data_IF_736642651314
#
_entry.id   IF_736642651314
#
_cell.length_a   1.000
_cell.length_b   1.000
_cell.length_c   1.000
_cell.angle_alpha   90.00
_cell.angle_beta   90.00
_cell.angle_gamma   90.00
#
_symmetry.space_group_name_H-M   'P 1'
#
loop_
_entity.id
_entity.type
_entity.pdbx_description
1 polymer ?
#
# COMPACT_ATOMS: atom_id res chain seq x y z
N UNK A 1 -16.57 7.38 -21.25
CA UNK A 1 -16.60 7.37 -20.17
C UNK A 1 -15.33 8.26 -19.39
N UNK A 2 -14.99 9.09 -18.75
CA UNK A 2 -13.87 9.73 -18.44
C UNK A 2 -13.05 9.00 -17.18
N UNK A 3 -11.46 9.14 -17.86
CA UNK A 3 -10.83 8.48 -17.22
C UNK A 3 -10.38 9.03 -15.91
N UNK A 4 -9.85 7.49 -14.94
CA UNK A 4 -9.76 7.86 -13.32
C UNK A 4 -9.15 9.53 -12.96
N UNK A 5 -8.17 9.72 -13.92
CA UNK A 5 -7.10 10.53 -14.23
C UNK A 5 -7.85 12.20 -14.95
N UNK A 6 -8.95 12.10 -15.18
CA UNK A 6 -9.83 13.15 -16.01
C UNK A 6 -11.01 13.51 -15.08
N UNK A 7 -11.52 12.66 -14.07
CA UNK A 7 -12.01 12.77 -13.01
C UNK A 7 -11.43 13.26 -11.31
N UNK A 8 -10.33 13.09 -11.37
CA UNK A 8 -9.73 13.59 -10.48
C UNK A 8 -9.06 15.07 -10.60
N UNK A 9 -8.85 15.39 -11.93
CA UNK A 9 -8.61 16.71 -12.41
C UNK A 9 -10.07 17.55 -12.49
N UNK A 10 -11.49 17.08 -12.68
CA UNK A 10 -12.57 17.78 -12.38
C UNK A 10 -12.66 18.14 -11.49
N UNK A 11 -12.10 17.83 -9.93
CA UNK A 11 -11.85 18.35 -8.92
C UNK A 11 -11.72 19.85 -8.70
N UNK A 12 -10.81 20.30 -9.71
CA UNK A 12 -10.39 21.86 -9.81
C UNK A 12 -11.88 22.48 -9.90
N UNK A 13 -12.05 23.73 -9.71
CA UNK A 13 -13.01 24.26 -9.74
C UNK A 13 -12.96 24.96 -11.25
N UNK A 14 -13.55 25.02 -11.69
CA UNK A 14 -13.40 25.77 -13.46
C UNK A 14 -12.88 24.78 -14.21
N UNK A 15 -12.27 23.46 -13.72
CA UNK A 15 -11.93 22.65 -14.84
C UNK A 15 -13.08 21.67 -15.27
N UNK A 16 -13.87 21.49 -15.95
CA UNK A 16 -14.60 20.82 -16.32
C UNK A 16 -14.41 19.28 -17.45
N UNK A 17 -15.31 18.76 -17.72
CA UNK A 17 -14.84 17.21 -18.31
C UNK A 17 -14.01 17.37 -19.50
N UNK A 18 -14.07 19.01 -20.43
CA UNK A 18 -13.25 18.73 -21.78
C UNK A 18 -11.31 19.09 -21.29
N UNK A 19 -11.88 20.41 -20.47
CA UNK A 19 -10.67 20.98 -19.85
C UNK A 19 -9.45 19.57 -19.15
N UNK A 20 -10.65 18.58 -18.48
CA UNK A 20 -10.06 17.58 -17.59
C UNK A 20 -9.03 17.00 -18.38
N UNK A 21 -9.75 16.38 -19.94
CA UNK A 21 -8.93 15.38 -21.05
C UNK A 21 -7.99 16.12 -21.83
N UNK A 22 -7.78 17.75 -22.01
CA UNK A 22 -6.88 18.67 -22.74
C UNK A 22 -5.78 18.57 -21.61
N UNK A 23 -5.99 18.49 -20.27
CA UNK A 23 -4.68 18.65 -19.28
C UNK A 23 -3.90 17.10 -19.24
N UNK A 24 -5.25 16.08 -19.37
CA UNK A 24 -4.36 14.31 -19.33
C UNK A 24 -3.83 14.67 -20.99
N UNK A 25 -4.53 15.01 -21.93
CA UNK A 25 -3.65 15.09 -23.44
C UNK A 25 -2.38 15.86 -23.60
N UNK A 26 -2.57 17.00 -22.73
CA UNK A 26 -1.07 17.75 -22.54
C UNK A 26 0.15 17.38 -21.53
N UNK A 27 -0.16 15.79 -20.88
CA UNK A 27 0.71 15.33 -20.21
C UNK A 27 0.42 15.70 -18.53
N UNK A 28 -0.84 16.74 -18.61
CA UNK A 28 -0.64 17.39 -17.17
C UNK A 28 -1.88 16.16 -16.36
N UNK A 29 -1.37 15.28 -16.12
CA UNK A 29 -2.67 14.27 -15.66
C UNK A 29 -2.88 14.41 -13.85
N UNK A 30 -1.71 14.90 -13.34
CA UNK A 30 -1.88 14.86 -11.61
C UNK A 30 -1.59 16.33 -11.68
N UNK A 31 -2.51 16.83 -10.23
CA UNK A 31 -1.73 17.97 -10.26
C UNK A 31 -0.64 18.62 -9.33
N UNK A 32 0.33 17.54 -9.13
CA UNK A 32 1.47 17.82 -8.71
C UNK A 32 2.13 18.63 -10.63
N UNK A 33 1.80 17.56 -11.86
CA UNK A 33 2.39 18.78 -12.99
C UNK A 33 1.77 19.87 -12.72
N UNK A 34 0.43 19.76 -12.43
CA UNK A 34 0.15 21.05 -13.02
C UNK A 34 0.53 22.41 -11.95
N UNK A 35 0.96 21.96 -11.18
CA UNK A 35 1.91 23.06 -10.19
C UNK A 35 3.13 23.37 -10.45
N UNK A 36 3.97 22.27 -11.48
CA UNK A 36 4.95 22.20 -12.11
C UNK A 36 5.01 22.75 -13.11
N UNK A 37 3.99 22.68 -14.31
CA UNK A 37 3.90 23.03 -15.43
C UNK A 37 3.48 24.96 -14.89
N UNK A 38 3.12 25.23 -14.18
CA UNK A 38 3.38 26.74 -13.47
C UNK A 38 1.83 27.47 -14.76
N UNK A 39 2.36 28.63 -14.46
CA UNK A 39 0.84 29.03 -15.20
C UNK A 39 1.45 29.58 -17.06
N UNK A 40 2.81 29.58 -17.13
CA UNK A 40 3.16 29.60 -18.56
C UNK A 40 3.03 27.80 -19.15
N UNK A 41 2.89 27.00 -18.70
CA UNK A 41 2.48 25.38 -19.12
C UNK A 41 0.60 25.50 -19.29
N UNK A 42 -0.14 25.93 -18.35
CA UNK A 42 -1.68 26.07 -18.56
C UNK A 42 -1.95 26.99 -19.51
N UNK A 43 -1.32 28.15 -19.34
CA UNK A 43 -1.38 29.22 -20.98
C UNK A 43 -1.62 28.32 -22.40
N UNK A 44 -0.67 27.45 -22.35
CA UNK A 44 -0.37 26.62 -23.67
C UNK A 44 -1.77 26.13 -23.49
N UNK A 45 -2.61 25.32 -22.62
CA UNK A 45 -3.74 24.77 -23.14
C UNK A 45 -4.80 25.25 -23.65
N UNK A 46 -5.42 25.07 -24.44
CA UNK A 46 -6.39 25.78 -25.49
C UNK A 46 -7.93 25.27 -24.73
N UNK A 47 -8.15 26.83 -24.29
CA UNK A 47 -9.81 27.26 -23.81
C UNK A 47 -9.72 27.17 -21.90
N UNK A 48 -7.96 27.08 -21.85
CA UNK A 48 -8.14 27.58 -20.34
C UNK A 48 -8.10 28.93 -20.20
N UNK A 49 -9.11 29.64 -19.29
CA UNK A 49 -9.01 31.05 -19.52
C UNK A 49 -7.85 31.46 -18.27
N UNK A 50 -7.25 32.50 -18.84
CA UNK A 50 -6.07 32.99 -17.94
C UNK A 50 -6.26 33.40 -16.34
N UNK A 51 -7.32 34.33 -16.51
CA UNK A 51 -7.19 34.97 -15.27
C UNK A 51 -8.56 33.52 -14.06
N UNK A 52 -8.25 32.48 -14.76
CA UNK A 52 -8.47 30.92 -13.76
C UNK A 52 -7.18 30.12 -13.46
N UNK A 53 -5.64 30.84 -14.15
CA UNK A 53 -4.64 29.83 -13.81
C UNK A 53 -4.28 30.04 -12.59
N UNK A 54 -4.15 31.15 -12.18
CA UNK A 54 -3.64 31.05 -10.59
C UNK A 54 -4.32 30.53 -9.56
N UNK A 55 -5.96 30.67 -9.65
CA UNK A 55 -6.49 29.80 -8.73
C UNK A 55 -6.58 28.43 -9.22
N UNK A 56 -6.47 27.92 -10.31
CA UNK A 56 -6.26 26.47 -10.30
C UNK A 56 -5.09 25.73 -10.00
N UNK A 57 -3.60 26.34 -9.95
CA UNK A 57 -2.53 26.23 -9.67
C UNK A 57 -2.63 26.14 -7.94
N UNK A 58 -3.23 27.07 -7.38
CA UNK A 58 -3.57 27.45 -6.33
C UNK A 58 -4.06 26.26 -5.23
N UNK A 59 -5.13 25.52 -6.14
CA UNK A 59 -6.27 24.71 -5.77
C UNK A 59 -5.68 23.11 -6.10
N UNK A 60 -4.77 23.27 -7.55
CA UNK A 60 -4.15 22.42 -7.67
C UNK A 60 -2.50 21.41 -6.19
N UNK A 61 -1.93 23.10 -5.58
CA UNK A 61 -0.65 22.78 -5.17
C UNK A 61 -1.98 22.70 -3.50
N UNK A 62 -3.21 23.06 -3.26
CA UNK A 62 -3.86 21.93 -1.78
C UNK A 62 -3.87 21.20 -1.45
N UNK A 63 -4.87 20.68 -3.29
CA UNK A 63 -4.96 18.96 -3.27
C UNK A 63 -3.71 17.76 -3.86
N UNK A 64 -2.65 18.38 -4.37
CA UNK A 64 -1.44 18.02 -4.18
C UNK A 64 -1.01 17.73 -3.35
N UNK A 65 -1.01 18.49 -2.03
CA UNK A 65 -0.29 18.38 -0.88
C UNK A 65 -1.33 17.24 0.20
N UNK A 66 -2.47 17.20 0.20
CA UNK A 66 -3.60 16.79 0.79
C UNK A 66 -3.36 15.19 0.11
N UNK A 67 -3.51 15.12 -1.38
CA UNK A 67 -3.00 13.24 -1.51
C UNK A 67 -1.35 12.87 -1.12
N UNK A 68 -0.79 13.59 -1.49
CA UNK A 68 0.79 13.45 -0.36
C UNK A 68 0.63 13.36 1.19
N UNK A 69 -0.49 14.01 1.94
CA UNK A 69 -0.49 13.56 2.95
C UNK A 69 -1.15 12.09 3.17
N UNK A 70 -2.23 12.40 2.68
CA UNK A 70 -3.24 10.96 3.32
C UNK A 70 -2.54 9.33 2.11
N UNK A 71 -1.58 9.74 1.14
CA UNK A 71 -0.93 8.44 1.35
C UNK A 71 0.35 8.42 1.75
N UNK A 72 1.03 9.57 2.75
CA UNK A 72 1.80 9.03 3.50
C UNK A 72 1.20 8.75 4.97
N UNK A 73 0.02 9.20 5.65
CA UNK A 73 -0.76 8.20 6.89
C UNK A 73 -1.45 6.96 6.33
N UNK A 74 -1.46 6.68 4.64
CA UNK A 74 -1.51 5.23 4.69
C UNK A 74 -0.71 4.34 4.49
N UNK A 75 0.68 5.02 4.24
CA UNK A 75 2.05 4.60 4.55
C UNK A 75 2.21 4.06 5.95
N UNK A 76 2.37 4.94 7.04
CA UNK A 76 2.31 4.97 8.17
C UNK A 76 1.84 4.13 8.94
N UNK A 77 0.66 4.02 8.50
CA UNK A 77 -0.36 2.72 8.74
C UNK A 77 -0.06 1.34 8.43
N UNK A 78 0.49 1.44 6.93
CA UNK A 78 1.07 -0.23 7.01
C UNK A 78 2.35 0.11 7.78
N UNK A 79 2.92 0.70 7.95
CA UNK A 79 4.37 0.80 8.67
C UNK A 79 3.71 -0.29 10.13
N UNK A 80 2.88 0.55 10.98
CA UNK A 80 2.64 -0.16 11.93
C UNK A 80 1.70 -1.18 11.69
N UNK A 81 1.17 -1.53 10.88
CA UNK A 81 0.65 -3.09 11.31
C UNK A 81 1.41 -3.91 10.56
N UNK A 82 2.59 -3.87 9.39
CA UNK A 82 3.65 -4.37 9.20
C UNK A 82 4.71 -5.03 10.68
N UNK A 83 4.65 -4.25 11.47
CA UNK A 83 5.67 -3.98 12.52
C UNK A 83 4.94 -4.78 13.69
N UNK A 84 3.10 -4.51 13.37
CA UNK A 84 2.49 -5.04 14.36
C UNK A 84 2.42 -7.43 13.88
N UNK A 85 2.64 -7.53 12.64
CA UNK A 85 2.73 -8.08 12.20
C UNK A 85 3.91 -9.06 12.54
N UNK A 86 4.69 -8.69 12.35
CA UNK A 86 6.39 -8.49 12.97
C UNK A 86 6.43 -9.27 13.95
N UNK A 87 5.96 -8.25 15.26
CA UNK A 87 6.28 -9.07 16.35
C UNK A 87 5.47 -10.33 16.74
N UNK A 88 4.04 -10.19 16.80
CA UNK A 88 3.32 -11.50 16.38
C UNK A 88 4.11 -13.32 15.96
N UNK A 89 5.22 -12.75 14.82
CA UNK A 89 5.61 -13.60 14.34
C UNK A 89 7.00 -13.70 14.93
N UNK A 90 7.76 -12.74 15.75
CA UNK A 90 8.23 -13.17 17.13
C UNK A 90 7.53 -13.64 18.31
N UNK A 91 6.42 -13.52 18.31
CA UNK A 91 6.22 -14.37 19.77
C UNK A 91 5.43 -15.75 19.44
N UNK A 92 5.55 -16.24 18.57
CA UNK A 92 5.01 -17.35 17.88
C UNK A 92 5.87 -18.49 18.34
N UNK A 93 6.98 -18.16 17.97
CA UNK A 93 8.20 -19.29 18.90
C UNK A 93 7.87 -19.73 20.52
N UNK A 94 7.65 -18.66 21.49
CA UNK A 94 7.37 -18.61 22.50
C UNK A 94 5.61 -19.38 22.87
N UNK A 95 4.66 -18.82 21.80
CA UNK A 95 3.37 -19.39 21.79
C UNK A 95 3.53 -21.31 21.77
N UNK A 96 4.91 -21.75 20.43
CA UNK A 96 4.55 -22.63 20.40
C UNK A 96 5.34 -23.87 21.25
N UNK A 97 6.53 -23.28 21.66
CA UNK A 97 7.15 -23.86 23.31
C UNK A 97 5.83 -23.89 24.03
N UNK A 98 5.32 -23.30 24.83
CA UNK A 98 4.23 -23.37 25.62
C UNK A 98 3.08 -24.44 25.37
N UNK A 99 3.02 -24.30 23.92
CA UNK A 99 1.54 -25.31 23.32
C UNK A 99 2.48 -26.73 23.08
N UNK A 100 3.13 -26.67 22.47
CA UNK A 100 3.83 -27.78 21.15
C UNK A 100 5.42 -28.42 21.87
N UNK A 101 5.60 -28.36 23.30
CA UNK A 101 7.13 -28.75 23.71
C UNK A 101 7.37 -29.81 23.00
N UNK A 102 6.92 -30.98 23.40
CA UNK A 102 7.24 -32.29 22.98
C UNK A 102 7.25 -32.39 20.98
N UNK A 103 6.44 -31.59 20.60
CA UNK A 103 6.22 -32.02 18.93
C UNK A 103 7.51 -31.05 18.20
N UNK A 104 7.48 -29.73 18.83
CA UNK A 104 9.10 -28.88 18.74
C UNK A 104 10.21 -29.59 18.39
N UNK A 105 10.54 -30.71 19.44
CA UNK A 105 12.36 -31.29 18.94
C UNK A 105 12.10 -32.11 17.51
N UNK A 106 10.75 -32.41 16.78
CA UNK A 106 10.38 -33.29 15.89
C UNK A 106 10.95 -32.68 14.30
N UNK A 107 10.76 -33.54 13.30
CA UNK A 107 11.16 -32.62 12.00
C UNK A 107 10.17 -31.88 11.66
N UNK A 108 8.70 -31.66 12.19
CA UNK A 108 7.58 -30.87 11.59
C UNK A 108 7.70 -29.99 12.66
N UNK A 109 8.42 -29.77 14.00
CA UNK A 109 9.29 -28.16 14.35
C UNK A 109 9.95 -27.62 13.39
N UNK A 110 10.84 -28.25 13.23
CA UNK A 110 12.20 -27.83 12.40
C UNK A 110 11.25 -27.10 11.03
N UNK A 111 10.29 -27.82 10.66
CA UNK A 111 9.33 -27.26 9.50
C UNK A 111 8.69 -26.26 9.46
N UNK A 112 8.30 -25.81 11.14
CA UNK A 112 7.49 -24.80 11.49
C UNK A 112 8.33 -23.67 12.06
N UNK A 113 9.83 -23.72 12.28
CA UNK A 113 10.72 -22.48 12.40
C UNK A 113 11.22 -21.60 11.31
N UNK A 114 11.14 -22.92 10.25
CA UNK A 114 11.92 -22.64 8.90
C UNK A 114 11.00 -21.96 8.25
N UNK A 115 9.93 -22.27 8.13
CA UNK A 115 8.60 -21.17 7.76
C UNK A 115 8.16 -20.15 8.40
N UNK A 116 8.37 -19.88 9.80
CA UNK A 116 8.45 -18.74 10.92
C UNK A 116 9.57 -17.96 10.12
N UNK A 117 11.03 -18.01 9.96
CA UNK A 117 12.07 -17.23 9.54
C UNK A 117 11.46 -17.06 8.34
N UNK A 118 11.46 -17.66 7.29
CA UNK A 118 11.04 -17.11 6.14
C UNK A 118 10.24 -15.89 5.95
N UNK A 119 8.70 -16.35 6.91
CA UNK A 119 7.66 -15.21 7.03
C UNK A 119 8.60 -13.95 7.51
N UNK A 120 9.23 -13.65 8.42
CA UNK A 120 9.77 -12.97 9.16
C UNK A 120 10.83 -12.19 8.10
N UNK A 121 11.88 -12.54 6.98
CA UNK A 121 12.23 -12.53 6.35
C UNK A 121 11.29 -11.76 4.98
N UNK A 122 10.19 -12.43 4.92
CA UNK A 122 9.46 -11.67 3.66
C UNK A 122 8.59 -10.44 4.67
N UNK A 123 8.50 -10.41 5.32
CA UNK A 123 7.75 -8.95 6.08
C UNK A 123 8.98 -7.94 6.25
N UNK A 124 9.86 -8.04 6.56
CA UNK A 124 11.37 -7.07 6.53
C UNK A 124 11.48 -6.81 5.49
N UNK A 125 11.26 -7.21 4.47
CA UNK A 125 11.40 -7.23 2.72
C UNK A 125 10.30 -6.12 2.47
N UNK A 126 9.22 -6.54 2.92
CA UNK A 126 8.40 -5.74 2.60
C UNK A 126 8.19 -4.15 3.35
N UNK A 127 8.56 -4.43 4.73
CA UNK A 127 8.90 -2.67 5.30
C UNK A 127 9.41 -1.90 4.48
N UNK A 128 10.74 -2.31 3.87
CA UNK A 128 11.42 -2.07 2.96
C UNK A 128 10.94 -1.32 1.69
N UNK A 129 9.56 -1.61 1.46
CA UNK A 129 8.97 -1.87 0.22
C UNK A 129 7.70 -0.92 0.36
N UNK A 130 7.51 -0.18 1.09
CA UNK A 130 6.06 0.43 1.67
C UNK A 130 6.59 1.54 0.53
N UNK A 131 5.28 1.78 0.07
CA UNK A 131 5.20 3.43 -0.26
C UNK A 131 4.60 3.10 -2.37
N UNK A 132 5.24 2.03 -2.57
CA UNK A 132 5.17 1.93 -4.02
C UNK A 132 3.34 1.23 -4.74
N UNK A 133 3.34 0.40 -3.62
CA UNK A 133 1.87 -0.13 -3.93
C UNK A 133 1.15 -0.38 -2.88
N UNK A 134 0.57 1.17 -2.17
CA UNK A 134 -0.18 1.34 -0.69
C UNK A 134 -1.53 0.28 -0.70
N UNK A 135 -2.46 0.27 -1.49
CA UNK A 135 -3.72 -0.55 -1.58
C UNK A 135 -3.29 -2.04 -1.95
N UNK A 136 -2.52 -2.70 -2.88
CA UNK A 136 -2.40 -3.99 -2.37
C UNK A 136 -1.60 -4.74 -1.60
N UNK A 137 -0.09 -4.04 -0.78
CA UNK A 137 -0.02 -3.98 0.36
C UNK A 137 -0.62 -4.03 1.39
N UNK A 138 -1.53 -3.41 1.63
CA UNK A 138 -2.73 -3.05 2.85
C UNK A 138 -3.58 -4.35 2.81
N UNK A 139 -4.18 -4.59 1.60
CA UNK A 139 -4.60 -5.97 0.98
C UNK A 139 -4.18 -7.25 1.44
N UNK A 140 -2.72 -7.52 0.69
CA UNK A 140 -2.20 -8.38 1.52
C UNK A 140 -1.40 -8.62 2.57
N UNK A 141 -1.52 -7.68 3.60
CA UNK A 141 -1.18 -7.26 4.80
C UNK A 141 -2.43 -8.24 5.54
N UNK A 142 -3.54 -7.32 5.38
CA UNK A 142 -4.55 -8.06 6.45
C UNK A 142 -4.68 -9.18 5.86
N UNK A 143 -4.65 -9.98 4.37
CA UNK A 143 -4.59 -11.09 4.36
C UNK A 143 -4.03 -12.33 5.21
N UNK A 144 -2.73 -11.74 5.01
CA UNK A 144 -1.30 -12.26 5.61
C UNK A 144 -2.08 -12.39 7.67
N UNK A 145 -2.31 -11.31 7.81
CA UNK A 145 -2.62 -11.55 9.34
C UNK A 145 -3.90 -12.98 9.57
N UNK A 146 -5.06 -12.14 9.11
CA UNK A 146 -6.01 -13.28 9.54
C UNK A 146 -5.91 -14.87 9.18
N UNK A 147 -4.35 -15.20 8.39
CA UNK A 147 -4.18 -16.30 8.26
C UNK A 147 -3.40 -16.60 9.31
N UNK A 148 -2.53 -15.64 10.22
CA UNK A 148 -1.65 -15.67 11.33
C UNK A 148 -2.93 -16.32 12.29
N UNK A 149 -4.22 -15.07 12.46
CA UNK A 149 -5.04 -15.67 13.06
C UNK A 149 -5.57 -16.76 13.49
N UNK A 150 -6.01 -17.13 11.84
CA UNK A 150 -6.82 -18.64 12.30
C UNK A 150 -5.37 -19.84 12.30
N UNK A 151 -4.22 -19.62 12.58
CA UNK A 151 -3.47 -20.29 13.26
C UNK A 151 -3.21 -20.16 14.94
N UNK A 152 -3.71 -19.61 15.89
CA UNK A 152 -3.62 -19.80 16.88
C UNK A 152 -4.53 -20.73 17.36
N UNK A 153 -5.78 -21.20 16.71
CA UNK A 153 -6.47 -22.68 17.25
C UNK A 153 -5.68 -23.95 16.46
N UNK A 154 -5.02 -23.56 15.10
CA UNK A 154 -4.54 -24.67 14.83
C UNK A 154 -4.12 -26.01 15.31
N UNK A 155 -3.91 -27.04 14.83
CA UNK A 155 -3.07 -28.50 15.35
C UNK A 155 -1.62 -28.40 14.90
N UNK A 156 -0.80 -28.68 15.39
CA UNK A 156 0.58 -28.19 15.38
C UNK A 156 1.21 -28.58 13.47
N UNK A 157 0.34 -29.75 13.53
CA UNK A 157 0.03 -30.24 12.08
C UNK A 157 0.24 -29.46 10.67
N UNK A 158 -1.09 -28.20 11.01
CA UNK A 158 -1.28 -27.47 9.85
C UNK A 158 -0.34 -26.22 10.13
N UNK A 159 0.16 -25.94 11.34
CA UNK A 159 1.01 -24.56 11.25
C UNK A 159 1.90 -24.45 10.04
N UNK A 160 2.95 -25.14 10.09
CA UNK A 160 3.40 -25.30 9.03
C UNK A 160 3.13 -24.83 7.32
N UNK A 161 2.00 -25.59 7.27
CA UNK A 161 1.04 -25.52 5.89
C UNK A 161 0.32 -23.83 5.97
N UNK A 162 0.04 -23.52 7.21
CA UNK A 162 -0.60 -21.79 7.40
C UNK A 162 0.61 -21.10 7.18
N UNK A 163 1.48 -21.16 8.02
CA UNK A 163 2.43 -20.03 8.17
C UNK A 163 2.77 -19.82 6.51
N UNK A 164 3.14 -20.86 5.89
CA UNK A 164 3.75 -21.01 4.38
C UNK A 164 2.29 -20.22 3.37
N UNK A 165 1.05 -20.47 3.72
CA UNK A 165 0.06 -19.44 3.14
C UNK A 165 0.07 -18.22 3.55
N UNK A 166 0.19 -17.61 5.06
CA UNK A 166 0.46 -16.50 5.04
C UNK A 166 1.64 -15.89 4.55
N UNK A 167 2.69 -16.01 4.27
CA UNK A 167 3.72 -15.56 3.63
C UNK A 167 3.56 -15.44 2.08
N UNK A 168 2.64 -16.64 1.79
CA UNK A 168 2.61 -16.81 -0.13
C UNK A 168 0.86 -15.22 -0.28
N UNK A 169 0.68 -14.95 0.63
CA UNK A 169 -0.03 -13.74 0.72
C UNK A 169 1.09 -12.51 0.78
N UNK A 170 1.96 -12.38 1.47
CA UNK A 170 2.90 -11.17 1.65
C UNK A 170 3.74 -11.37 -0.26
N UNK A 171 3.95 -12.72 -0.28
CA UNK A 171 4.89 -11.97 -1.54
C UNK A 171 4.02 -11.78 -2.83
N UNK A 172 2.64 -11.79 -2.40
CA UNK A 172 1.85 -11.22 -4.10
C UNK A 172 1.91 -9.67 -4.19
N UNK A 173 2.87 -9.20 -3.10
CA UNK A 173 3.04 -7.40 -3.35
C UNK A 173 4.33 -7.21 -4.44
N UNK A 174 5.62 -8.25 -4.02
CA UNK A 174 6.19 -8.76 -4.70
C UNK A 174 6.05 -8.82 -6.16
N UNK A 175 5.13 -9.63 -6.55
CA UNK A 175 4.44 -10.02 -7.98
C UNK A 175 3.87 -9.37 -8.61
#
# INVERSE_FOLDING_TARGET
MPGKREKELQKLKGVGEILAKRFVTAGLDTFAKIVEAGETGLEKIKGVNPRFIPSIISQAKTLAGEVDKDRQQKVEALRQHAALLKKRLQDMPLQLKERFQTELAGKTGRKVEKELLKALATVEKLESKLGKRVKKTGKELVRAEERLISLTDARFKDMGKGLKKARKSLRKVFS
#
